data_IF_613478288739
#
_entry.id   IF_613478288739
#
_cell.length_a   1.000
_cell.length_b   1.000
_cell.length_c   1.000
_cell.angle_alpha   90.00
_cell.angle_beta   90.00
_cell.angle_gamma   90.00
#
_symmetry.space_group_name_H-M   'P 1'
#
loop_
_entity.id
_entity.type
_entity.pdbx_description
1 polymer ?
#
# COMPACT_ATOMS: atom_id res chain seq x y z
N UNK A 1 -0.75 -2.05 -2.21
CA UNK A 1 -1.80 -1.84 -1.54
C UNK A 1 -3.11 -1.38 -1.77
N UNK A 2 -4.18 -1.44 -1.10
CA UNK A 2 -5.50 -1.25 -0.97
C UNK A 2 -5.99 -0.10 -0.81
N UNK A 3 -5.51 0.29 0.22
CA UNK A 3 -5.56 1.58 0.58
C UNK A 3 -7.18 2.76 0.71
N UNK A 4 -8.36 1.12 0.95
CA UNK A 4 -9.59 1.32 1.31
C UNK A 4 -9.70 2.37 2.37
N UNK A 5 -10.25 2.82 2.29
CA UNK A 5 -11.03 3.89 3.67
C UNK A 5 -9.71 4.32 4.76
N UNK A 6 -8.80 5.18 3.80
CA UNK A 6 -7.68 5.92 4.48
C UNK A 6 -8.03 6.30 6.21
N UNK A 7 -7.19 5.81 6.60
CA UNK A 7 -7.29 6.37 8.10
C UNK A 7 -5.83 6.47 8.44
N UNK A 8 -5.80 7.16 9.79
CA UNK A 8 -4.47 7.71 10.64
C UNK A 8 -3.55 6.53 10.34
N UNK A 9 -3.79 4.88 10.96
CA UNK A 9 -2.72 4.08 10.18
C UNK A 9 -1.69 4.27 8.65
N UNK A 10 -2.66 4.33 7.91
CA UNK A 10 -1.99 4.32 6.65
C UNK A 10 -1.51 5.72 6.13
N UNK A 11 -1.72 6.61 6.51
CA UNK A 11 -1.00 8.20 7.07
C UNK A 11 0.27 7.96 7.42
N UNK A 12 0.26 7.15 8.65
CA UNK A 12 1.62 6.82 9.58
C UNK A 12 2.53 6.06 8.92
N UNK A 13 2.20 5.00 7.69
CA UNK A 13 3.00 4.16 6.84
C UNK A 13 3.61 4.63 6.15
N UNK A 14 2.77 5.73 5.13
CA UNK A 14 3.41 6.39 4.13
C UNK A 14 4.70 7.18 4.71
N UNK A 15 3.95 7.99 6.22
CA UNK A 15 5.17 8.66 6.31
C UNK A 15 6.26 7.93 7.10
N UNK A 16 6.41 6.69 7.05
CA UNK A 16 7.34 6.17 7.47
C UNK A 16 8.35 5.67 6.44
N UNK A 17 7.53 5.18 5.50
CA UNK A 17 7.49 4.88 4.41
C UNK A 17 9.45 6.05 3.26
N UNK A 18 8.01 6.91 3.49
CA UNK A 18 8.80 8.17 2.99
C UNK A 18 10.38 8.22 3.53
N UNK A 19 10.39 8.48 4.65
CA UNK A 19 11.29 8.42 5.87
C UNK A 19 12.69 7.74 5.31
N UNK A 20 12.09 6.44 4.41
CA UNK A 20 13.42 5.68 4.22
C UNK A 20 13.83 6.18 2.87
N UNK A 21 13.26 6.87 2.19
CA UNK A 21 14.01 7.52 0.78
C UNK A 21 13.51 8.83 0.50
N UNK A 22 13.90 9.51 -0.75
CA UNK A 22 13.22 10.52 -1.32
C UNK A 22 12.40 10.78 -1.72
N UNK A 23 11.83 9.77 -2.53
CA UNK A 23 10.62 10.07 -3.33
C UNK A 23 9.52 8.52 -3.39
N UNK A 24 8.50 8.61 -2.84
CA UNK A 24 7.62 7.71 -2.51
C UNK A 24 6.79 7.01 -3.65
N UNK A 25 6.93 5.72 -4.23
CA UNK A 25 5.81 5.22 -4.78
C UNK A 25 4.92 4.86 -4.73
N UNK A 26 3.70 4.73 -4.77
CA UNK A 26 2.99 3.81 -3.89
C UNK A 26 1.86 2.99 -5.06
N UNK A 27 1.73 1.47 -5.14
CA UNK A 27 1.27 0.54 -5.96
C UNK A 27 0.11 0.09 -5.16
N UNK A 28 -1.33 1.00 -6.22
CA UNK A 28 -2.48 0.67 -5.75
C UNK A 28 -3.23 -0.03 -6.07
N UNK A 29 -3.61 -1.25 -5.82
CA UNK A 29 -4.25 -2.50 -5.77
C UNK A 29 -5.40 -2.20 -7.13
N UNK A 30 -6.01 -2.12 -7.83
CA UNK A 30 -6.71 -2.35 -9.16
C UNK A 30 -7.83 -3.07 -8.52
N UNK A 31 -9.30 -2.00 -9.14
CA UNK A 31 -10.39 -2.71 -8.64
C UNK A 31 -10.56 -4.97 -8.79
N UNK A 32 -10.49 -4.37 -10.04
CA UNK A 32 -10.06 -6.72 -10.91
C UNK A 32 -9.10 -7.39 -9.91
N UNK A 33 -7.90 -6.43 -9.89
CA UNK A 33 -6.72 -7.23 -8.95
C UNK A 33 -7.57 -7.85 -7.20
N UNK A 34 -8.03 -6.50 -6.69
CA UNK A 34 -8.62 -6.94 -5.59
C UNK A 34 -9.36 -8.34 -5.40
N UNK A 35 -10.76 -8.07 -6.71
CA UNK A 35 -11.67 -8.89 -6.45
C UNK A 35 -10.74 -10.67 -6.94
N UNK A 36 -10.11 -10.64 -8.08
CA UNK A 36 -9.68 -11.79 -8.47
C UNK A 36 -8.34 -12.37 -7.61
N UNK A 37 -7.70 -11.50 -7.06
CA UNK A 37 -7.07 -12.19 -6.22
C UNK A 37 -7.14 -12.09 -4.59
N UNK A 38 -7.66 -11.20 -4.06
CA UNK A 38 -8.15 -11.05 -2.50
C UNK A 38 -9.71 -11.21 -2.64
N UNK A 39 -10.50 -11.33 -3.49
CA UNK A 39 -11.90 -11.54 -3.44
C UNK A 39 -12.46 -10.41 -2.37
N UNK A 40 -12.18 -9.03 -2.24
CA UNK A 40 -12.23 -8.01 -1.95
C UNK A 40 -13.20 -7.25 -2.74
N UNK A 41 -13.81 -6.41 -2.51
CA UNK A 41 -14.74 -5.01 -3.09
C UNK A 41 -14.68 -4.04 -2.14
N UNK A 42 -13.80 -3.03 -2.88
CA UNK A 42 -13.53 -1.96 -2.14
C UNK A 42 -14.52 -0.54 -1.60
N UNK A 43 -14.87 -0.34 -0.85
CA UNK A 43 -16.04 1.03 -0.86
C UNK A 43 -15.45 1.92 -1.44
N UNK A 44 -14.43 2.41 -1.70
CA UNK A 44 -13.81 3.23 -2.97
C UNK A 44 -13.40 2.44 -4.34
N UNK A 45 -13.80 3.03 -5.29
CA UNK A 45 -13.30 2.44 -6.82
C UNK A 45 -11.88 3.00 -6.87
N UNK A 46 -11.00 2.68 -7.71
CA UNK A 46 -9.81 2.39 -8.06
C UNK A 46 -9.20 3.98 -8.32
N UNK A 47 -10.19 4.47 -8.83
CA UNK A 47 -9.74 6.43 -9.01
C UNK A 47 -10.36 6.86 -7.99
N UNK A 48 -10.78 6.75 -7.03
CA UNK A 48 -11.07 7.58 -5.62
C UNK A 48 -10.60 7.53 -4.87
N UNK A 49 -9.95 5.79 -4.72
CA UNK A 49 -8.92 5.21 -4.05
C UNK A 49 -7.10 6.38 -4.32
N UNK A 50 -7.30 6.61 -5.41
CA UNK A 50 -5.87 6.55 -6.05
C UNK A 50 -5.94 8.39 -5.94
N UNK A 51 -7.14 9.10 -5.81
CA UNK A 51 -7.18 10.72 -5.73
C UNK A 51 -6.73 10.90 -4.16
N UNK A 52 -7.72 10.30 -3.37
CA UNK A 52 -7.27 10.29 -1.77
C UNK A 52 -5.65 9.99 -1.62
N UNK A 53 -4.74 9.19 -2.32
CA UNK A 53 -3.08 9.26 -2.06
C UNK A 53 -2.43 10.32 -2.25
N UNK A 54 -3.32 10.76 -3.59
CA UNK A 54 -2.38 11.59 -4.48
C UNK A 54 -2.40 12.87 -3.41
N UNK A 55 -3.44 12.79 -2.34
CA UNK A 55 -3.60 14.23 -1.97
C UNK A 55 -2.88 14.48 -0.71
N UNK A 56 -2.13 12.83 -0.24
CA UNK A 56 -1.22 12.32 1.04
C UNK A 56 -0.08 13.52 0.91
N UNK A 57 0.57 14.49 1.24
CA UNK A 57 1.39 15.02 1.17
C UNK A 57 3.12 14.22 1.17
N UNK A 58 3.16 13.04 1.31
CA UNK A 58 4.08 12.08 1.45
C UNK A 58 4.42 11.45 0.76
N UNK A 59 3.70 11.04 -0.91
CA UNK A 59 3.17 10.11 -1.62
C UNK A 59 3.61 11.02 -3.03
N UNK A 60 4.61 11.10 -3.63
CA UNK A 60 4.98 11.35 -5.20
C UNK A 60 4.29 10.51 -6.27
N UNK A 61 4.41 9.46 -6.12
CA UNK A 61 3.82 8.70 -7.56
C UNK A 61 2.84 7.68 -7.15
N UNK A 62 1.18 7.64 -7.82
CA UNK A 62 0.75 6.21 -7.42
C UNK A 62 0.96 5.55 -8.81
N UNK A 63 1.12 4.44 -8.67
CA UNK A 63 0.84 3.51 -9.74
C UNK A 63 0.12 2.35 -9.67
N UNK A 64 -0.60 1.69 -11.09
CA UNK A 64 -1.20 0.67 -10.36
C UNK A 64 -0.63 -1.06 -9.97
N UNK A 65 -1.21 -1.57 -9.21
CA UNK A 65 -0.90 -2.92 -9.35
C UNK A 65 -2.07 -3.55 -9.20
N UNK A 66 -1.66 -4.34 -10.54
CA UNK A 66 -2.26 -5.44 -11.18
C UNK A 66 -2.19 -6.69 -11.24
N UNK A 67 -1.11 -7.28 -10.90
CA UNK A 67 -0.94 -8.57 -10.52
C UNK A 67 0.71 -8.77 -9.24
N UNK A 68 0.90 -9.94 -9.37
CA UNK A 68 1.79 -9.86 -7.74
C UNK A 68 3.50 -10.41 -8.73
N UNK A 69 3.13 -10.82 -10.16
CA UNK A 69 4.83 -10.47 -10.59
C UNK A 69 4.90 -9.22 -11.59
N UNK A 70 4.31 -8.29 -11.01
CA UNK A 70 4.36 -6.97 -11.65
C UNK A 70 5.71 -6.29 -10.95
N UNK A 71 5.61 -6.80 -9.18
CA UNK A 71 6.63 -6.18 -8.31
C UNK A 71 8.04 -5.87 -9.05
N UNK A 72 8.39 -7.27 -9.89
CA UNK A 72 9.51 -7.26 -9.54
C UNK A 72 10.05 -6.16 -11.15
N UNK A 73 9.41 -6.54 -12.17
CA UNK A 73 8.72 -5.26 -13.16
C UNK A 73 8.99 -3.71 -12.77
N UNK A 74 8.13 -3.34 -11.81
CA UNK A 74 8.32 -1.95 -11.16
C UNK A 74 9.29 -1.82 -10.76
N UNK A 75 9.92 -2.78 -9.31
CA UNK A 75 11.11 -2.29 -9.07
C UNK A 75 12.53 -2.19 -9.96
N UNK A 76 12.12 -3.11 -10.88
CA UNK A 76 13.67 -2.36 -12.11
C UNK A 76 13.18 -1.27 -13.16
N UNK A 77 11.94 -1.02 -13.27
CA UNK A 77 11.08 0.01 -14.04
C UNK A 77 11.64 1.17 -13.22
N UNK A 78 11.30 1.50 -12.26
CA UNK A 78 11.46 2.72 -11.24
C UNK A 78 12.65 3.12 -10.24
N UNK A 79 13.33 2.14 -10.82
CA UNK A 79 14.92 2.18 -9.97
C UNK A 79 14.47 2.14 -8.41
N UNK A 80 13.84 1.26 -7.89
CA UNK A 80 13.50 1.00 -6.29
C UNK A 80 14.64 0.76 -5.34
N UNK A 81 15.13 1.42 -4.78
CA UNK A 81 16.51 1.64 -3.55
C UNK A 81 15.40 0.27 -2.48
N UNK A 82 14.31 0.98 -2.13
CA UNK A 82 13.69 0.22 -1.16
C UNK A 82 11.97 0.11 -0.98
N UNK A 83 11.77 -1.02 -0.76
CA UNK A 83 10.74 -1.62 -1.37
C UNK A 83 9.72 -2.17 0.75
N UNK A 84 9.07 -0.90 0.30
CA UNK A 84 8.00 -1.25 1.93
C UNK A 84 6.94 -1.32 2.07
N UNK A 85 6.05 -2.38 3.16
CA UNK A 85 5.53 -3.16 2.81
C UNK A 85 4.77 -3.10 4.42
N UNK A 86 3.93 -3.10 5.18
CA UNK A 86 3.27 -3.78 6.32
C UNK A 86 4.10 -4.86 6.50
N UNK A 87 4.47 -5.39 8.21
CA UNK A 87 4.71 -7.06 8.50
C UNK A 87 3.53 -7.94 8.91
N UNK A 88 2.32 -7.77 8.32
CA UNK A 88 1.45 -8.63 7.99
C UNK A 88 1.65 -9.61 6.75
N UNK A 89 2.91 -9.12 5.76
CA UNK A 89 3.13 -9.39 4.71
C UNK A 89 4.86 -10.09 4.76
N UNK A 90 5.43 -10.17 6.33
CA UNK A 90 6.61 -10.68 6.51
C UNK A 90 6.90 -11.74 5.86
N UNK A 91 8.21 -11.62 5.22
CA UNK A 91 8.81 -12.92 4.43
C UNK A 91 7.96 -12.88 2.67
N UNK A 92 6.97 -12.62 2.50
CA UNK A 92 6.35 -12.68 1.58
C UNK A 92 6.83 -12.18 0.23
N UNK A 93 7.67 -11.58 0.58
CA UNK A 93 8.33 -10.18 -0.54
C UNK A 93 9.82 -10.52 -0.54
N UNK A 94 10.17 -11.67 0.25
CA UNK A 94 11.77 -11.73 0.14
C UNK A 94 12.17 -12.17 -1.29
N UNK A 95 11.56 -12.52 -2.23
CA UNK A 95 12.39 -12.99 -3.27
C UNK A 95 12.64 -11.31 -4.23
N UNK A 96 12.46 -10.20 -3.78
CA UNK A 96 12.59 -8.57 -4.41
C UNK A 96 14.28 -8.11 -3.79
N UNK A 97 14.67 -8.62 -2.79
CA UNK A 97 16.10 -8.64 -2.42
C UNK A 97 17.37 -8.73 -2.67
N UNK A 98 16.78 -9.66 -4.12
CA UNK A 98 17.68 -9.76 -5.24
C UNK A 98 17.87 -8.98 -5.72
N UNK A 99 16.69 -7.85 -5.94
CA UNK A 99 17.08 -6.50 -6.25
C UNK A 99 16.92 -5.33 -5.68
N UNK A 100 16.64 -4.81 -4.62
CA UNK A 100 16.60 -3.89 -3.55
C UNK A 100 16.21 -4.23 -2.45
N UNK A 101 16.35 -3.12 -1.27
CA UNK A 101 16.27 -3.60 0.05
C UNK A 101 14.87 -3.34 -0.08
N UNK A 102 14.11 -4.54 1.21
CA UNK A 102 12.72 -4.58 1.37
C UNK A 102 13.00 -4.90 2.71
N UNK A 103 11.72 -3.76 3.67
CA UNK A 103 11.19 -3.01 4.90
C UNK A 103 9.84 -3.70 5.19
N UNK A 104 9.72 -4.78 5.98
CA UNK A 104 8.59 -5.00 6.96
C UNK A 104 8.40 -4.02 7.80
N UNK A 105 7.52 -3.03 8.04
CA UNK A 105 6.97 -2.12 9.05
C UNK A 105 6.08 -2.23 9.53
N UNK A 106 5.90 -2.28 11.06
CA UNK A 106 4.76 -2.65 11.92
C UNK A 106 3.87 -1.86 11.78
N UNK A 107 2.32 -2.22 12.26
CA UNK A 107 1.53 -1.72 11.85
C UNK A 107 1.28 -0.87 13.03
N UNK A 108 0.83 0.49 12.37
CA UNK A 108 0.24 1.68 14.23
C UNK A 108 -0.49 0.75 14.67
N UNK A 109 -0.79 0.04 15.97
CA UNK A 109 -1.70 -0.12 16.77
C UNK A 109 -3.00 0.18 16.83
N UNK A 110 -3.53 -0.37 16.66
CA UNK A 110 -5.18 -0.04 17.69
C UNK A 110 -5.80 0.45 16.47
N UNK A 111 -5.51 1.01 14.92
CA UNK A 111 -6.16 1.56 14.07
C UNK A 111 -6.03 0.85 12.47
N UNK A 112 -7.43 0.74 12.30
CA UNK A 112 -7.72 -0.05 11.24
C UNK A 112 -8.49 -0.19 10.14
N UNK A 113 -9.15 -0.49 9.18
CA UNK A 113 -9.90 -0.30 8.19
C UNK A 113 -11.04 -1.11 8.93
N UNK A 114 -10.99 -2.20 9.53
CA UNK A 114 -12.01 -3.44 10.40
C UNK A 114 -12.41 -2.62 11.48
N UNK A 115 -11.37 -1.66 12.25
CA UNK A 115 -11.91 -0.91 13.31
C UNK A 115 -12.54 0.37 13.01
N UNK A 116 -12.09 0.49 12.37
CA UNK A 116 -13.11 2.23 11.44
C UNK A 116 -14.54 1.60 11.31
N UNK A 117 -14.59 0.58 10.41
CA UNK A 117 -15.91 0.14 10.19
C UNK A 117 -17.07 -0.60 11.01
N UNK A 118 -16.50 -1.11 12.21
CA UNK A 118 -17.08 -1.71 13.67
C UNK A 118 -17.41 0.07 14.35
N UNK A 119 -16.61 0.77 14.54
CA UNK A 119 -16.56 1.90 15.24
C UNK A 119 -17.97 3.02 14.39
N UNK A 120 -18.18 2.83 13.38
CA UNK A 120 -19.08 3.56 12.50
C UNK A 120 -20.46 2.74 12.26
N UNK A 121 -20.74 1.52 13.16
CA UNK A 121 -21.45 1.08 13.10
C UNK A 121 -22.13 1.13 14.38
N UNK A 122 -21.51 1.88 15.45
CA UNK A 122 -22.17 1.74 16.62
C UNK A 122 -22.57 3.58 16.96
N UNK A 123 -23.90 3.28 17.35
CA UNK A 123 -24.82 4.18 17.33
C UNK A 123 -25.29 4.71 18.45
#
# INVERSE_FOLDING_TARGET
GTYDLLHYGHVKLLQRAKALGDYLIVALSTDEFNWNEKQKKCYFSYEERKSLLEAIRYVDLVIPEESWEQKISDVKEFKVDTFVIGDDWEGKFDFLKEYCDVVYLPRTPEISTTQIKKDLGKK
#
